data_IF_060993097824
#
_entry.id   IF_060993097824
#
_cell.length_a   1.000
_cell.length_b   1.000
_cell.length_c   1.000
_cell.angle_alpha   90.00
_cell.angle_beta   90.00
_cell.angle_gamma   90.00
#
_symmetry.space_group_name_H-M   'P 1'
#
loop_
_entity.id
_entity.type
_entity.pdbx_description
1 polymer ?
#
# COMPACT_ATOMS: atom_id res chain seq x y z
N UNK A 1 -12.12 10.95 13.19
CA UNK A 1 -11.12 11.96 13.94
C UNK A 1 -12.28 13.47 13.03
N UNK A 2 -12.81 14.20 13.26
CA UNK A 2 -13.90 14.96 12.88
C UNK A 2 -12.70 16.10 12.33
N UNK A 3 -11.51 16.38 12.68
CA UNK A 3 -10.87 16.83 12.37
C UNK A 3 -9.88 17.16 11.40
N UNK A 4 -9.76 15.69 10.95
CA UNK A 4 -8.89 15.16 9.99
C UNK A 4 -9.63 15.64 8.60
N UNK A 5 -8.13 15.91 7.75
CA UNK A 5 -8.28 16.68 6.48
C UNK A 5 -7.75 16.30 5.59
N UNK A 6 -8.20 15.04 4.65
CA UNK A 6 -8.11 14.36 3.52
C UNK A 6 -6.90 15.44 2.13
N UNK A 7 -5.85 15.18 1.89
CA UNK A 7 -5.36 16.10 0.99
C UNK A 7 -4.96 14.86 -0.25
N UNK A 8 -5.13 15.15 -1.38
CA UNK A 8 -5.06 14.19 -2.67
C UNK A 8 -4.43 15.53 -3.65
N UNK A 9 -3.36 14.44 -4.14
CA UNK A 9 -2.58 14.83 -5.60
C UNK A 9 -2.14 13.92 -5.72
N UNK A 10 -1.53 14.22 -7.20
CA UNK A 10 -0.50 13.31 -8.20
C UNK A 10 -0.56 13.83 -8.93
N UNK A 11 -0.13 12.63 -9.65
CA UNK A 11 -0.15 12.69 -11.39
C UNK A 11 -1.05 12.10 -11.95
N UNK A 12 -2.31 12.86 -12.00
CA UNK A 12 -3.99 12.05 -12.58
C UNK A 12 -3.49 11.78 -14.06
N UNK A 13 -2.55 12.10 -14.49
CA UNK A 13 -2.78 11.59 -16.39
C UNK A 13 -2.35 10.07 -16.21
N UNK A 14 -1.39 9.75 -15.04
CA UNK A 14 -0.87 8.56 -15.56
C UNK A 14 -1.70 7.45 -14.06
N UNK A 15 -2.65 7.74 -13.87
CA UNK A 15 -3.76 7.34 -12.94
C UNK A 15 -3.03 7.16 -11.49
N UNK A 16 -2.06 8.02 -11.00
CA UNK A 16 -1.23 8.15 -9.61
C UNK A 16 -1.31 9.20 -8.65
N UNK A 17 -2.16 8.64 -7.38
CA UNK A 17 -2.87 9.44 -6.71
C UNK A 17 -2.00 9.01 -5.10
N UNK A 18 -1.34 10.29 -4.26
CA UNK A 18 -0.88 10.29 -3.18
C UNK A 18 -2.44 10.89 -1.97
N UNK A 19 -2.42 9.87 -1.63
CA UNK A 19 -3.49 9.93 -0.48
C UNK A 19 -2.71 10.62 0.77
N UNK A 20 -3.01 11.47 1.32
CA UNK A 20 -2.49 12.06 2.45
C UNK A 20 -3.67 12.34 3.79
N UNK A 21 -3.98 12.09 4.69
CA UNK A 21 -4.73 12.45 5.77
C UNK A 21 -3.73 13.05 7.37
N UNK A 22 -4.03 14.40 7.12
CA UNK A 22 -3.50 15.18 8.02
C UNK A 22 -4.21 15.47 9.06
N UNK A 23 -3.66 16.23 10.28
CA UNK A 23 -4.74 16.73 11.41
C UNK A 23 -5.31 14.97 12.02
N UNK A 24 -4.65 13.92 11.48
CA UNK A 24 -4.49 13.13 11.80
C UNK A 24 -4.20 12.21 13.08
N UNK A 25 -4.18 11.89 14.00
CA UNK A 25 -3.13 11.24 14.77
C UNK A 25 -3.74 9.85 15.36
N UNK A 26 -3.50 8.70 14.42
CA UNK A 26 -4.24 7.23 15.25
C UNK A 26 -2.44 6.79 15.46
N UNK A 27 -2.90 5.77 16.31
CA UNK A 27 -2.03 4.98 16.49
C UNK A 27 -2.37 3.59 17.06
N UNK A 28 -1.25 2.83 16.82
CA UNK A 28 -1.42 1.30 16.87
C UNK A 28 -2.85 0.71 16.05
N UNK A 29 -3.83 0.12 16.76
CA UNK A 29 -4.98 -0.69 15.83
C UNK A 29 -5.82 0.16 14.88
N UNK A 30 -5.90 1.23 15.91
CA UNK A 30 -6.80 2.38 14.76
C UNK A 30 -6.09 3.01 13.47
N UNK A 31 -4.69 2.95 13.32
CA UNK A 31 -4.02 3.08 12.00
C UNK A 31 -4.11 2.14 11.23
N UNK A 32 -4.38 1.36 11.83
CA UNK A 32 -3.81 -0.50 10.86
C UNK A 32 -4.98 -0.67 10.53
N UNK A 33 -6.02 -0.13 11.14
CA UNK A 33 -7.47 -0.30 10.51
C UNK A 33 -8.15 0.21 9.59
N UNK A 34 -7.42 2.10 9.24
CA UNK A 34 -7.78 3.09 8.56
C UNK A 34 -6.98 2.26 7.43
N UNK A 35 -5.85 1.88 7.83
CA UNK A 35 -4.98 1.38 6.36
C UNK A 35 -5.33 0.70 6.01
N UNK A 36 -6.06 -0.64 6.54
CA UNK A 36 -6.51 -1.48 5.85
C UNK A 36 -7.95 -1.74 5.14
N UNK A 37 -8.72 -0.90 5.61
CA UNK A 37 -9.52 -0.06 4.86
C UNK A 37 -9.35 0.63 3.66
N UNK A 38 -8.56 1.38 3.59
CA UNK A 38 -7.86 2.34 2.30
C UNK A 38 -7.43 1.07 1.62
N UNK A 39 -6.56 0.46 2.04
CA UNK A 39 -6.08 -0.65 0.89
C UNK A 39 -7.41 -1.44 0.14
N UNK A 40 -7.94 -2.18 1.26
CA UNK A 40 -8.94 -2.92 0.19
C UNK A 40 -9.97 -1.77 -0.53
N UNK A 41 -10.64 -0.44 -0.32
CA UNK A 41 -10.76 0.47 -0.97
C UNK A 41 -10.22 0.86 -2.48
N UNK A 42 -9.03 0.65 -2.66
CA UNK A 42 -8.09 1.00 -3.96
C UNK A 42 -7.92 -0.06 -4.80
N UNK A 43 -8.32 -1.38 -3.71
CA UNK A 43 -8.22 -2.57 -4.11
C UNK A 43 -9.85 -2.99 -5.12
N UNK A 44 -10.49 -2.84 -4.55
CA UNK A 44 -11.86 -2.37 -5.33
C UNK A 44 -12.27 -1.88 -6.64
N UNK A 45 -11.43 -0.63 -6.96
CA UNK A 45 -11.35 -0.16 -8.02
C UNK A 45 -9.85 -0.50 -9.03
N UNK A 46 -9.59 -1.60 -8.42
CA UNK A 46 -8.64 -2.08 -9.70
C UNK A 46 -7.28 -1.13 -9.57
N UNK A 47 -6.99 -0.64 -8.11
CA UNK A 47 -6.13 -0.08 -8.02
C UNK A 47 -4.75 -0.14 -7.30
N UNK A 48 -3.62 -0.26 -7.46
CA UNK A 48 -2.18 -0.85 -6.65
C UNK A 48 -2.02 -0.85 -5.60
N UNK A 49 -0.73 -1.29 -4.74
CA UNK A 49 -0.60 -0.88 -3.61
C UNK A 49 0.19 0.21 -3.16
N UNK A 50 1.12 0.00 -4.30
CA UNK A 50 2.07 1.21 -4.27
C UNK A 50 2.73 1.80 -6.19
N UNK A 51 2.34 2.39 -6.65
CA UNK A 51 3.12 3.08 -7.44
C UNK A 51 4.08 3.26 -7.71
N UNK A 52 5.40 4.18 -6.78
CA UNK A 52 6.16 4.96 -7.10
C UNK A 52 6.79 4.63 -5.72
N UNK A 53 6.51 4.56 -4.52
CA UNK A 53 7.58 4.46 -3.53
C UNK A 53 7.79 3.32 -2.77
N UNK A 54 7.68 1.88 -3.68
CA UNK A 54 7.84 0.73 -2.89
C UNK A 54 7.04 0.08 -2.22
N UNK A 55 7.04 -0.95 -1.73
CA UNK A 55 6.06 -1.92 -1.09
C UNK A 55 7.07 -1.84 0.53
N UNK A 56 8.56 -2.35 0.66
CA UNK A 56 9.18 -2.33 2.22
C UNK A 56 7.96 -3.43 3.23
N UNK A 57 8.09 -3.10 4.56
CA UNK A 57 7.66 -3.87 5.63
C UNK A 57 6.15 -3.55 5.77
N UNK A 58 5.80 -2.31 5.44
CA UNK A 58 4.44 -1.72 5.84
C UNK A 58 3.48 -1.92 4.49
N UNK A 59 3.97 -2.44 3.20
CA UNK A 59 2.53 -2.54 2.24
C UNK A 59 2.35 -3.83 1.69
N UNK A 60 3.64 -4.76 2.50
CA UNK A 60 4.45 -6.25 1.71
C UNK A 60 2.77 -7.32 1.81
N UNK A 61 2.18 -7.27 2.95
CA UNK A 61 1.12 -7.83 3.37
C UNK A 61 0.10 -7.87 2.07
N UNK A 62 -0.08 -6.61 1.38
CA UNK A 62 -1.23 -5.87 -0.33
C UNK A 62 0.13 -6.65 -1.21
N UNK A 63 0.72 -6.74 -1.40
CA UNK A 63 1.52 -7.32 -2.72
C UNK A 63 0.63 -7.67 -3.51
N UNK A 64 -0.31 -8.90 -2.95
CA UNK A 64 -1.08 -9.44 -4.14
C UNK A 64 -1.76 -8.72 -4.94
N UNK A 65 -2.23 -7.11 -4.37
CA UNK A 65 -3.04 -6.06 -5.20
C UNK A 65 -1.93 -6.35 -6.92
N UNK A 66 -1.08 -6.28 -6.76
CA UNK A 66 -0.01 -5.93 -8.31
C UNK A 66 0.64 -7.27 -8.47
N UNK A 67 0.62 -7.98 -7.89
CA UNK A 67 1.25 -9.38 -8.29
C UNK A 67 0.55 -10.64 -7.72
N UNK A 68 0.80 -11.50 -8.95
CA UNK A 68 0.01 -12.96 -8.62
C UNK A 68 1.12 -13.93 -7.93
N UNK A 69 0.39 -14.87 -7.27
CA UNK A 69 0.86 -15.83 -6.26
C UNK A 69 2.45 -16.13 -7.29
N UNK A 70 2.39 -16.88 -8.32
CA UNK A 70 3.99 -17.00 -9.05
C UNK A 70 4.53 -16.16 -9.13
N UNK A 71 4.63 -14.65 -9.66
CA UNK A 71 5.27 -13.99 -9.41
C UNK A 71 5.87 -13.52 -7.72
N UNK A 72 5.40 -13.50 -7.05
CA UNK A 72 5.60 -13.58 -5.35
C UNK A 72 6.66 -14.70 -5.27
N UNK A 73 6.25 -15.73 -5.67
CA UNK A 73 6.90 -17.38 -5.30
C UNK A 73 8.41 -16.93 -6.01
N UNK A 74 8.35 -16.29 -7.21
CA UNK A 74 9.56 -15.91 -8.03
C UNK A 74 10.26 -15.11 -7.33
N UNK A 75 10.17 -13.89 -6.76
CA UNK A 75 10.53 -13.03 -6.12
C UNK A 75 10.89 -13.44 -4.04
N UNK A 76 10.71 -14.22 -3.87
CA UNK A 76 10.76 -15.07 -3.04
C UNK A 76 12.21 -16.09 -3.09
N UNK A 77 12.17 -16.62 -4.40
CA UNK A 77 13.23 -17.91 -4.42
C UNK A 77 14.40 -16.45 -5.28
N UNK A 78 14.02 -15.27 -5.51
CA UNK A 78 15.56 -14.51 -5.83
C UNK A 78 16.01 -14.07 -4.31
N UNK A 79 15.05 -13.64 -3.82
CA UNK A 79 15.16 -13.26 -2.12
C UNK A 79 16.66 -14.51 -1.39
N UNK A 80 15.70 -15.94 -1.70
CA UNK A 80 16.43 -16.82 -0.89
C UNK A 80 17.97 -17.19 -1.07
N UNK A 81 18.40 -16.81 -2.99
CA UNK A 81 19.25 -17.14 -3.81
C UNK A 81 20.66 -16.12 -2.73
N UNK A 82 20.09 -14.94 -2.40
CA UNK A 82 20.94 -13.68 -2.56
C UNK A 82 21.07 -13.67 -1.06
N UNK A 83 20.31 -14.34 -0.13
CA UNK A 83 20.16 -14.09 1.37
C UNK A 83 19.03 -15.00 2.24
N UNK A 84 19.77 -16.16 2.01
CA UNK A 84 18.74 -17.80 2.56
C UNK A 84 18.37 -17.77 3.91
N UNK A 85 19.51 -16.77 4.62
CA UNK A 85 18.94 -16.56 6.40
C UNK A 85 18.06 -15.42 6.90
#
# INVERSE_FOLDING_TARGET
>A
DPEAIPVLFGHIGEGNLHLNIVRCTLTGDAERELYSAMMSLIAQHGGNVSSEHGVGTRKRDYLSMARTDADIAAMRAVKAAFDPT
#
